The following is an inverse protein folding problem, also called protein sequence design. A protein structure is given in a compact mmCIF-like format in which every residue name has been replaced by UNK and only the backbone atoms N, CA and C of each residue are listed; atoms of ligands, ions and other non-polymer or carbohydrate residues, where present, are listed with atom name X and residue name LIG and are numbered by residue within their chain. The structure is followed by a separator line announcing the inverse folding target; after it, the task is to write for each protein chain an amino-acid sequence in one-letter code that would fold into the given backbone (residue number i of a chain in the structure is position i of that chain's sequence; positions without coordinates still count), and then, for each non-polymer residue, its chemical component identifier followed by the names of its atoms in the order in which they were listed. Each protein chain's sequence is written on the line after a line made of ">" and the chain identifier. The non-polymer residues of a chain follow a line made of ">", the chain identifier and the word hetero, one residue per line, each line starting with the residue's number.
data_IF_682765698901
#
_entry.id   IF_682765698901
#
_cell.length_a   1.000
_cell.length_b   1.000
_cell.length_c   1.000
_cell.angle_alpha   90.00
_cell.angle_beta   90.00
_cell.angle_gamma   90.00
#
_symmetry.space_group_name_H-M   'P 1'
#
loop_
_entity.id
_entity.type
_entity.pdbx_description
1 polymer ?
#
# COMPACT_ATOMS: atom_id res chain seq x y z
N UNK A 1 -10.29 22.15 -24.26
CA UNK A 1 -9.46 21.99 -23.16
C UNK A 1 -8.43 21.21 -23.40
N UNK A 2 -7.03 22.28 -23.62
CA UNK A 2 -5.73 21.32 -24.03
C UNK A 2 -5.60 19.96 -22.83
N UNK A 3 -5.08 18.90 -23.47
CA UNK A 3 -4.77 17.51 -22.85
C UNK A 3 -4.02 18.05 -21.38
N UNK A 4 -4.36 17.12 -20.20
CA UNK A 4 -3.35 17.81 -19.00
C UNK A 4 -2.15 17.34 -19.21
N UNK A 5 -2.60 16.28 -20.28
CA UNK A 5 -0.83 15.57 -19.72
C UNK A 5 -0.22 15.45 -20.99
N UNK A 6 -0.31 16.83 -22.25
CA UNK A 6 0.52 17.36 -22.81
C UNK A 6 1.99 17.27 -22.59
N UNK A 7 2.12 17.53 -21.30
CA UNK A 7 3.55 17.63 -20.76
C UNK A 7 4.42 16.30 -20.80
N UNK A 8 3.57 15.42 -21.18
CA UNK A 8 4.58 14.16 -21.59
C UNK A 8 5.19 14.45 -22.89
N UNK A 9 4.40 14.95 -23.93
CA UNK A 9 4.90 14.49 -25.21
C UNK A 9 6.19 15.31 -25.37
N UNK A 10 6.78 15.89 -24.92
CA UNK A 10 8.25 16.45 -24.65
C UNK A 10 9.07 15.39 -24.48
N UNK A 11 9.22 14.78 -23.92
CA UNK A 11 10.22 13.69 -22.94
C UNK A 11 9.93 12.22 -24.12
N UNK A 12 8.38 12.08 -24.67
CA UNK A 12 8.43 10.87 -25.10
C UNK A 12 9.03 10.82 -26.93
N UNK A 13 8.86 12.32 -27.19
CA UNK A 13 9.54 13.09 -28.69
C UNK A 13 11.24 12.73 -28.35
N UNK A 14 11.92 12.64 -27.70
CA UNK A 14 12.95 12.49 -26.87
C UNK A 14 13.28 10.98 -26.99
N UNK A 15 12.41 10.50 -26.08
CA UNK A 15 12.92 8.46 -26.11
C UNK A 15 12.81 8.37 -27.91
N UNK A 16 11.46 8.59 -28.44
CA UNK A 16 11.35 8.08 -29.64
C UNK A 16 12.29 8.52 -30.56
N UNK A 17 13.19 9.61 -30.43
CA UNK A 17 14.20 9.89 -31.65
C UNK A 17 15.59 9.33 -31.29
N UNK A 18 15.71 8.90 -29.73
CA UNK A 18 17.39 8.66 -29.29
C UNK A 18 16.99 6.78 -29.20
N UNK A 19 15.70 6.18 -28.76
CA UNK A 19 15.52 5.05 -28.91
C UNK A 19 14.75 4.19 -30.28
N UNK A 20 14.82 3.07 -30.64
CA UNK A 20 14.00 2.84 -31.33
C UNK A 20 12.79 1.53 -30.94
N UNK A 21 11.56 2.18 -30.86
CA UNK A 21 10.40 2.32 -29.84
C UNK A 21 9.47 0.74 -30.14
N UNK A 22 8.81 0.18 -29.87
CA UNK A 22 8.17 -0.79 -30.26
C UNK A 22 6.39 -0.79 -29.63
N UNK A 23 5.99 0.67 -29.93
CA UNK A 23 4.81 0.73 -29.01
C UNK A 23 4.06 -0.52 -28.93
N UNK A 24 3.22 -0.32 -27.55
CA UNK A 24 2.16 -1.57 -26.86
C UNK A 24 1.29 -1.99 -28.33
N UNK A 25 0.51 -3.55 -28.15
CA UNK A 25 -0.21 -3.58 -29.44
C UNK A 25 -1.09 -2.74 -30.13
N UNK A 26 -1.10 -2.63 -30.63
CA UNK A 26 -1.81 -1.83 -31.81
C UNK A 26 -1.65 -0.03 -31.68
N UNK A 27 -0.74 0.03 -31.10
CA UNK A 27 -0.16 1.78 -30.70
C UNK A 27 -1.17 1.74 -29.43
N UNK A 28 -1.36 1.23 -28.90
CA UNK A 28 -2.27 1.25 -27.81
C UNK A 28 -1.73 1.26 -26.30
N UNK A 29 -2.12 2.28 -25.16
CA UNK A 29 -1.65 1.75 -24.16
C UNK A 29 -2.94 0.64 -23.41
N UNK A 30 -1.39 -0.18 -22.73
CA UNK A 30 -2.16 -1.45 -22.27
C UNK A 30 -2.08 -1.06 -20.77
N UNK A 31 -3.16 -1.06 -19.80
CA UNK A 31 -3.43 -0.93 -18.74
C UNK A 31 -2.70 -2.37 -17.80
N UNK A 32 -1.94 -2.01 -16.91
CA UNK A 32 -1.40 -3.02 -16.48
C UNK A 32 -2.26 -3.72 -15.28
N UNK A 33 -2.40 -4.88 -14.67
CA UNK A 33 -3.01 -5.48 -13.87
C UNK A 33 -1.78 -5.41 -12.65
N UNK A 34 -1.07 -5.32 -11.54
CA UNK A 34 -0.48 -5.61 -10.83
C UNK A 34 -1.19 -6.68 -9.95
N UNK A 35 -0.21 -8.07 -9.50
CA UNK A 35 -0.58 -8.44 -8.28
C UNK A 35 -1.13 -7.70 -7.14
N UNK A 36 -2.02 -8.40 -6.34
CA UNK A 36 -2.06 -7.81 -5.26
C UNK A 36 -0.50 -7.92 -4.07
N UNK A 37 -0.55 -6.91 -3.38
CA UNK A 37 0.26 -6.45 -2.34
C UNK A 37 0.63 -7.96 -1.33
N UNK A 38 -0.18 -9.20 -1.26
CA UNK A 38 0.36 -9.85 -0.83
C UNK A 38 1.01 -11.09 -1.57
N UNK A 39 1.29 -11.14 -2.60
CA UNK A 39 2.05 -12.07 -4.00
C UNK A 39 3.83 -11.00 -3.62
N UNK A 40 3.44 -9.99 -3.78
CA UNK A 40 4.81 -9.27 -3.67
C UNK A 40 5.46 -9.17 -2.59
N UNK A 41 4.81 -9.71 -1.07
CA UNK A 41 5.36 -9.16 -0.20
C UNK A 41 6.27 -11.10 0.23
N UNK A 42 5.27 -11.66 -0.22
CA UNK A 42 5.66 -13.21 -0.23
C UNK A 42 7.45 -13.45 -1.19
N UNK A 43 7.00 -12.42 -2.21
CA UNK A 43 8.58 -13.26 -2.95
C UNK A 43 9.82 -12.15 -1.97
N UNK A 44 9.31 -10.93 -1.90
CA UNK A 44 10.67 -9.89 -0.69
C UNK A 44 10.75 -10.70 0.27
N UNK A 45 10.03 -11.15 0.97
CA UNK A 45 10.10 -11.23 2.20
C UNK A 45 10.71 -13.06 2.51
N UNK A 46 10.96 -14.11 1.31
CA UNK A 46 11.27 -15.72 1.27
C UNK A 46 12.34 -15.62 1.88
N UNK A 47 12.90 -15.06 2.97
CA UNK A 47 14.40 -16.07 3.48
C UNK A 47 13.95 -16.25 5.12
N UNK A 48 13.03 -17.33 4.94
CA UNK A 48 12.69 -17.85 6.26
C UNK A 48 11.67 -17.71 6.82
N UNK A 49 11.22 -18.66 7.20
CA UNK A 49 9.90 -18.98 8.51
C UNK A 49 10.08 -17.96 9.79
N UNK A 50 9.26 -16.73 9.07
CA UNK A 50 9.03 -15.73 10.50
C UNK A 50 8.47 -16.23 12.05
N UNK A 51 9.45 -16.80 12.65
CA UNK A 51 8.88 -17.54 14.07
C UNK A 51 8.20 -16.03 14.72
N UNK A 52 7.29 -16.00 15.53
CA UNK A 52 6.88 -15.06 15.96
C UNK A 52 6.82 -15.80 17.57
N UNK A 53 7.82 -15.32 18.28
CA UNK A 53 7.92 -15.71 19.59
C UNK A 53 7.58 -15.03 21.29
N UNK A 54 7.32 -13.22 20.58
CA UNK A 54 6.80 -12.53 21.47
C UNK A 54 5.69 -12.21 21.51
N UNK A 55 5.15 -11.47 22.66
CA UNK A 55 3.88 -11.06 22.98
C UNK A 55 4.42 -9.25 23.10
N UNK A 56 3.34 -8.57 22.56
CA UNK A 56 4.02 -6.83 22.51
C UNK A 56 2.89 -6.08 23.47
N UNK A 57 1.95 -6.87 24.06
CA UNK A 57 1.32 -6.36 24.95
C UNK A 57 1.41 -6.42 27.03
N UNK A 58 0.54 -5.73 27.96
CA UNK A 58 0.81 -5.66 29.35
C UNK A 58 -0.52 -5.56 29.79
N UNK A 59 -1.21 -6.12 30.54
CA UNK A 59 -0.44 -7.59 30.90
C UNK A 59 -0.01 -8.58 29.82
N UNK A 60 1.01 -9.45 30.02
CA UNK A 60 1.37 -10.35 29.03
C UNK A 60 -0.05 -11.60 29.16
N UNK A 61 -0.12 -11.99 27.74
CA UNK A 61 -1.38 -12.59 27.77
C UNK A 61 -0.91 -14.45 27.92
N UNK A 62 -2.39 -14.95 28.71
CA UNK A 62 -2.11 -16.26 28.79
C UNK A 62 -2.09 -16.68 27.30
N UNK A 63 -0.97 -17.70 27.15
CA UNK A 63 -0.69 -18.05 26.49
C UNK A 63 -2.06 -19.45 26.18
N UNK A 64 -2.97 -20.31 26.82
CA UNK A 64 -3.76 -21.10 26.35
C UNK A 64 -5.09 -20.64 26.44
N UNK A 65 -5.33 -18.68 26.30
CA UNK A 65 -6.27 -18.22 25.65
C UNK A 65 -5.60 -16.63 25.18
N UNK A 66 -5.31 -16.79 23.84
CA UNK A 66 -4.98 -15.61 22.90
C UNK A 66 -5.65 -14.62 22.48
N UNK A 67 -7.76 -15.13 22.49
CA UNK A 67 -8.30 -14.41 22.24
C UNK A 67 -9.00 -13.79 23.20
N UNK A 68 -9.35 -12.34 22.80
CA UNK A 68 -9.95 -11.01 23.88
C UNK A 68 -11.03 -11.08 23.08
N UNK A 69 -12.19 -10.51 24.09
CA UNK A 69 -13.73 -10.02 23.41
C UNK A 69 -13.58 -8.69 23.14
N UNK A 70 -14.37 -8.02 22.05
CA UNK A 70 -14.11 -6.88 21.82
C UNK A 70 -15.56 -6.72 20.91
N UNK A 71 -16.06 -6.50 22.05
CA UNK A 71 -17.98 -5.71 21.73
C UNK A 71 -17.89 -4.96 20.88
N UNK A 72 -18.45 -4.54 19.57
CA UNK A 72 -18.33 -2.86 19.50
C UNK A 72 -18.98 -1.88 20.31
N UNK A 73 -18.05 -0.61 19.77
CA UNK A 73 -18.23 0.27 21.00
C UNK A 73 -19.75 1.16 20.73
N UNK A 74 -20.40 1.23 21.56
CA UNK A 74 -22.00 1.82 21.17
C UNK A 74 -21.82 3.17 20.23
N UNK A 75 -23.20 3.95 19.28
CA UNK A 75 -22.75 4.78 18.21
C UNK A 75 -22.80 5.90 19.44
N UNK A 76 -23.73 5.87 20.67
CA UNK A 76 -23.37 7.51 21.16
C UNK A 76 -22.04 8.07 21.59
N UNK A 77 -21.53 7.48 21.77
CA UNK A 77 -19.28 7.80 22.03
C UNK A 77 -19.18 8.17 20.78
N UNK A 78 -18.54 9.22 20.73
CA UNK A 78 -17.38 10.26 20.15
C UNK A 78 -16.52 9.13 18.98
N UNK A 79 -16.93 9.36 17.26
CA UNK A 79 -16.27 8.72 16.55
C UNK A 79 -14.16 8.62 17.13
N UNK A 80 -13.61 7.81 17.63
CA UNK A 80 -12.24 7.47 18.09
C UNK A 80 -11.44 7.73 16.21
N UNK A 81 -12.03 7.44 15.53
CA UNK A 81 -11.21 7.16 13.82
C UNK A 81 -11.68 8.58 13.22
N UNK A 82 -10.86 9.55 12.91
CA UNK A 82 -11.45 11.11 12.53
C UNK A 82 -10.91 10.72 11.13
N UNK A 83 -9.37 10.46 10.86
CA UNK A 83 -8.87 10.32 9.18
C UNK A 83 -8.81 8.61 8.91
N UNK A 84 -8.64 9.21 7.87
CA UNK A 84 -8.47 7.82 7.12
C UNK A 84 -7.97 7.88 5.69
N UNK A 85 -6.61 7.24 5.74
CA UNK A 85 -6.17 7.70 4.27
C UNK A 85 -5.71 6.22 3.51
N UNK A 86 -5.96 6.49 2.19
CA UNK A 86 -5.89 5.43 1.49
C UNK A 86 -5.25 5.63 0.28
N UNK A 87 -4.35 4.78 -0.58
CA UNK A 87 -3.66 5.11 -1.90
C UNK A 87 -4.00 4.40 -2.99
N UNK A 88 -3.78 4.80 -4.24
CA UNK A 88 -4.23 4.17 -5.13
C UNK A 88 -3.06 4.41 -6.17
N UNK A 89 -3.17 3.49 -7.07
CA UNK A 89 -2.41 3.16 -8.61
C UNK A 89 -3.06 2.41 -9.82
N UNK A 90 -2.89 3.59 -10.87
CA UNK A 90 -3.09 2.51 -12.18
C UNK A 90 -1.72 3.05 -13.29
N UNK A 91 -1.27 1.59 -13.66
CA UNK A 91 -0.36 1.39 -14.26
C UNK A 91 -0.73 1.02 -15.80
N UNK A 92 0.24 1.51 -16.51
CA UNK A 92 0.44 1.65 -18.20
C UNK A 92 1.37 1.10 -18.71
N UNK A 93 1.55 0.00 -19.74
CA UNK A 93 2.81 -0.34 -20.91
C UNK A 93 2.77 0.78 -21.81
N UNK A 94 3.71 1.26 -21.89
CA UNK A 94 3.58 2.44 -23.48
C UNK A 94 4.20 1.63 -24.29
N UNK A 95 5.47 1.26 -24.27
CA UNK A 95 7.02 0.58 -25.48
C UNK A 95 6.98 -0.71 -24.88
N UNK A 96 8.20 -0.89 -25.72
CA UNK A 96 9.52 -1.33 -25.55
C UNK A 96 10.12 -0.21 -26.16
N UNK A 97 11.42 0.02 -25.27
CA UNK A 97 12.70 0.79 -25.83
C UNK A 97 13.49 0.13 -26.29
N UNK A 98 14.73 -0.15 -27.11
CA UNK A 98 15.56 -0.41 -27.31
C UNK A 98 16.52 0.33 -27.53
N UNK A 99 17.78 0.09 -26.90
CA UNK A 99 19.20 1.14 -27.07
C UNK A 99 20.21 -0.15 -27.55
N UNK A 100 20.66 -0.12 -28.43
CA UNK A 100 21.65 -0.76 -28.94
C UNK A 100 20.93 -2.19 -28.39
N UNK A 101 22.21 -3.10 -27.84
CA UNK A 101 21.48 -4.38 -27.60
C UNK A 101 20.43 -4.90 -26.39
N UNK A 102 20.05 -3.63 -25.66
CA UNK A 102 19.36 -3.74 -24.70
C UNK A 102 17.65 -3.43 -24.68
N UNK A 103 17.17 -4.13 -24.33
CA UNK A 103 15.53 -3.92 -24.46
C UNK A 103 14.60 -3.59 -22.95
N UNK A 104 13.85 -2.97 -22.90
CA UNK A 104 13.32 -2.53 -21.62
C UNK A 104 11.95 -1.87 -21.81
N UNK A 105 11.16 -2.39 -21.06
CA UNK A 105 9.38 -1.50 -20.98
C UNK A 105 9.68 -0.26 -20.55
N UNK A 106 9.13 0.72 -20.95
CA UNK A 106 8.54 1.82 -20.95
C UNK A 106 6.94 1.71 -20.06
N UNK A 107 6.82 2.61 -19.15
CA UNK A 107 5.80 2.84 -18.63
C UNK A 107 5.58 3.81 -18.07
N UNK A 108 4.21 4.11 -17.44
CA UNK A 108 3.32 5.16 -16.71
C UNK A 108 2.54 4.84 -15.76
N UNK A 109 2.78 5.25 -14.54
CA UNK A 109 1.90 4.91 -13.73
C UNK A 109 1.21 6.65 -13.22
N UNK A 110 -0.24 6.47 -13.02
CA UNK A 110 -0.80 7.88 -12.00
C UNK A 110 -0.77 6.84 -10.44
N UNK A 111 -0.01 7.50 -9.59
CA UNK A 111 -0.30 7.43 -8.25
C UNK A 111 -1.30 8.90 -7.37
N UNK A 112 -1.83 8.22 -6.04
CA UNK A 112 -2.03 9.75 -5.56
C UNK A 112 -2.52 8.65 -4.53
N UNK A 113 -2.85 9.58 -3.04
CA UNK A 113 -3.18 9.39 -2.16
C UNK A 113 -4.07 10.36 -1.83
N UNK A 114 -5.20 10.10 -0.86
CA UNK A 114 -5.90 11.30 -0.12
C UNK A 114 -6.22 10.60 2.06
N UNK A 115 -6.51 12.19 2.28
CA UNK A 115 -7.00 11.49 3.60
C UNK A 115 -8.61 12.09 3.63
N UNK A 116 -9.45 11.53 4.12
CA UNK A 116 -10.71 11.91 4.68
C UNK A 116 -11.24 12.07 6.11
N UNK A 117 -11.68 12.84 5.91
CA UNK A 117 -12.16 13.09 7.88
C UNK A 117 -13.37 13.05 7.73
N UNK A 118 -13.34 12.44 9.17
CA UNK A 118 -15.09 12.42 9.93
C UNK A 118 -15.11 13.52 10.57
N UNK A 119 -16.34 14.27 10.90
CA UNK A 119 -16.84 14.93 11.24
C UNK A 119 -17.69 14.90 12.55
N UNK A 120 -17.83 15.58 13.33
CA UNK A 120 -18.62 14.70 14.47
C UNK A 120 -20.32 14.08 14.49
N UNK A 121 -20.77 15.25 13.09
CA UNK A 121 -22.25 14.69 13.03
C UNK A 121 -22.28 13.30 12.06
N UNK A 122 -20.76 13.10 11.68
CA UNK A 122 -20.54 11.63 10.92
C UNK A 122 -20.12 11.80 9.13
N UNK A 123 -20.54 12.68 9.22
CA UNK A 123 -20.35 13.29 7.86
C UNK A 123 -18.46 13.24 7.44
N UNK A 124 -18.10 12.30 6.02
CA UNK A 124 -16.78 12.47 5.71
C UNK A 124 -16.33 13.38 4.77
N UNK A 125 -15.84 14.24 5.35
CA UNK A 125 -14.97 15.24 4.02
C UNK A 125 -13.33 14.95 3.72
N UNK A 126 -13.06 15.53 2.22
CA UNK A 126 -11.68 15.51 2.38
C UNK A 126 -10.97 16.65 2.74
N UNK A 127 -10.08 15.77 3.94
CA UNK A 127 -8.97 16.77 4.45
C UNK A 127 -7.68 17.03 3.91
N UNK A 128 -6.83 15.95 2.92
CA UNK A 128 -6.08 16.65 2.18
C UNK A 128 -6.07 14.96 0.89
N UNK A 129 -5.26 15.55 -0.05
CA UNK A 129 -4.93 14.28 -1.18
C UNK A 129 -4.13 15.11 -1.89
N UNK A 130 -3.09 14.34 -2.31
CA UNK A 130 -1.65 14.37 -3.39
C UNK A 130 -2.17 13.44 -4.37
N UNK A 131 -1.62 13.67 -5.82
CA UNK A 131 -1.54 12.84 -6.86
C UNK A 131 -0.34 13.06 -7.73
N UNK A 132 0.31 12.21 -8.62
CA UNK A 132 1.69 12.21 -9.43
C UNK A 132 0.97 11.69 -10.71
N UNK A 133 2.01 11.55 -11.60
CA UNK A 133 2.09 10.59 -13.00
C UNK A 133 3.51 10.32 -13.07
N UNK A 134 4.17 9.25 -12.93
CA UNK A 134 5.32 8.69 -13.32
C UNK A 134 5.43 8.03 -14.50
N UNK A 135 6.63 8.64 -14.95
CA UNK A 135 7.23 7.89 -16.36
C UNK A 135 8.09 6.92 -15.83
N UNK A 136 7.95 5.72 -16.26
CA UNK A 136 9.27 5.00 -15.51
C UNK A 136 9.53 4.05 -16.48
N UNK A 137 11.26 4.39 -16.25
CA UNK A 137 12.18 3.98 -17.00
C UNK A 137 13.74 3.77 -16.13
N UNK A 138 14.02 2.10 -16.59
CA UNK A 138 15.11 1.46 -15.60
C UNK A 138 16.61 2.68 -16.46
N UNK A 139 17.24 2.25 -15.66
CA UNK A 139 18.39 3.16 -15.73
C UNK A 139 19.72 2.41 -15.36
N UNK A 140 20.99 2.18 -16.01
CA UNK A 140 22.35 1.62 -16.19
C UNK A 140 21.65 0.37 -16.58
N UNK A 141 23.52 -0.56 -16.31
CA UNK A 141 23.30 -1.91 -17.20
C UNK A 141 21.96 -2.58 -18.10
N UNK A 142 20.93 -2.00 -18.16
CA UNK A 142 19.92 -2.85 -18.72
C UNK A 142 18.95 -1.84 -19.22
N UNK A 143 19.01 -0.37 -18.99
CA UNK A 143 18.52 0.67 -19.33
C UNK A 143 18.78 1.42 -20.27
N UNK A 144 18.49 2.67 -19.88
CA UNK A 144 18.61 4.11 -20.77
C UNK A 144 20.11 4.34 -20.39
N UNK A 145 20.81 4.98 -21.21
CA UNK A 145 22.13 5.49 -21.42
C UNK A 145 21.79 6.81 -20.48
N UNK A 146 23.05 6.72 -19.31
CA UNK A 146 23.17 8.05 -18.50
C UNK A 146 23.08 9.35 -19.36
N UNK A 147 23.99 9.10 -20.37
CA UNK A 147 23.33 10.28 -21.75
C UNK A 147 22.18 11.30 -21.47
N UNK A 148 21.08 9.74 -22.02
CA UNK A 148 19.87 9.87 -22.12
C UNK A 148 19.18 10.22 -20.82
N UNK A 149 19.16 9.97 -19.58
CA UNK A 149 18.49 10.15 -18.64
C UNK A 149 19.16 11.32 -18.51
N UNK A 150 20.34 11.61 -18.51
CA UNK A 150 20.64 13.49 -18.18
C UNK A 150 19.81 14.01 -19.14
N UNK A 151 19.47 14.01 -20.39
CA UNK A 151 18.83 15.02 -21.40
C UNK A 151 17.21 14.49 -20.81
N UNK A 152 16.68 13.71 -20.73
CA UNK A 152 15.26 13.82 -19.84
C UNK A 152 15.14 14.65 -18.28
N UNK A 153 15.89 14.45 -17.66
CA UNK A 153 16.18 15.42 -16.57
C UNK A 153 16.09 16.61 -16.97
N UNK A 154 16.57 16.95 -17.83
CA UNK A 154 17.05 18.56 -18.13
C UNK A 154 15.17 19.21 -18.84
N UNK A 155 14.13 18.11 -19.21
CA UNK A 155 12.89 18.53 -19.89
C UNK A 155 12.38 19.34 -19.06
N UNK A 156 12.10 20.42 -19.02
CA UNK A 156 10.74 21.33 -17.99
C UNK A 156 9.45 20.76 -18.34
N UNK A 157 9.18 19.92 -16.68
CA UNK A 157 7.73 19.30 -16.61
C UNK A 157 7.24 19.83 -15.46
N UNK A 158 6.02 19.77 -15.23
CA UNK A 158 5.18 20.69 -14.35
C UNK A 158 5.63 19.25 -13.09
N UNK A 159 4.81 20.08 -11.88
CA UNK A 159 5.37 19.44 -10.19
C UNK A 159 4.75 17.92 -10.42
N UNK A 160 3.33 17.93 -10.71
CA UNK A 160 2.60 16.39 -10.95
C UNK A 160 3.60 15.64 -11.54
N UNK A 161 4.61 15.60 -12.71
CA UNK A 161 4.69 14.75 -13.47
C UNK A 161 6.34 14.42 -13.08
N UNK A 162 6.86 13.22 -12.79
CA UNK A 162 7.93 12.95 -12.89
C UNK A 162 8.79 11.58 -13.48
N UNK A 163 9.87 11.44 -13.83
CA UNK A 163 10.47 10.23 -14.33
C UNK A 163 11.23 9.72 -13.42
N UNK A 164 10.57 8.21 -12.73
CA UNK A 164 11.59 7.55 -12.02
C UNK A 164 12.15 6.69 -12.53
N UNK A 165 13.55 6.28 -11.49
CA UNK A 165 13.97 4.81 -12.00
C UNK A 165 13.57 3.84 -11.38
N UNK A 166 13.63 2.88 -11.90
CA UNK A 166 13.63 1.54 -11.77
C UNK A 166 14.21 0.12 -12.02
N UNK A 167 15.55 0.37 -11.59
CA UNK A 167 16.77 -0.22 -12.29
C UNK A 167 16.55 -1.49 -11.70
N UNK A 168 16.97 -2.32 -13.14
CA UNK A 168 16.78 -3.68 -13.36
C UNK A 168 17.91 -4.23 -12.33
N UNK A 169 17.58 -5.63 -11.76
CA UNK A 169 18.48 -6.55 -11.17
C UNK A 169 19.38 -6.86 -11.92
N UNK A 170 20.71 -7.24 -11.74
CA UNK A 170 22.13 -7.72 -12.45
C UNK A 170 21.63 -8.90 -13.22
N UNK A 171 21.35 -9.58 -14.07
CA UNK A 171 20.90 -10.47 -15.07
C UNK A 171 21.59 -12.18 -14.25
N UNK A 172 22.59 -11.47 -13.58
CA UNK A 172 23.20 -12.81 -12.58
C UNK A 172 23.00 -12.56 -11.09
N UNK A 173 21.88 -11.94 -11.10
CA UNK A 173 20.87 -12.04 -9.52
C UNK A 173 19.92 -13.00 -9.74
N UNK A 174 19.57 -14.08 -9.02
CA UNK A 174 18.63 -15.54 -8.99
C UNK A 174 17.07 -14.42 -9.04
N UNK A 175 16.73 -13.28 -8.94
CA UNK A 175 15.39 -12.76 -8.89
C UNK A 175 15.17 -12.93 -10.38
N UNK A 176 14.08 -13.57 -10.66
CA UNK A 176 13.62 -13.56 -12.32
C UNK A 176 12.54 -12.71 -11.92
N UNK A 177 12.34 -11.21 -11.25
CA UNK A 177 11.01 -10.75 -11.58
C UNK A 177 11.10 -10.31 -13.04
N UNK A 178 9.68 -10.22 -13.21
CA UNK A 178 9.74 -9.35 -14.85
C UNK A 178 9.96 -7.90 -14.58
N UNK A 179 10.50 -7.24 -15.52
CA UNK A 179 10.78 -5.79 -15.25
C UNK A 179 9.58 -4.93 -15.42
N UNK A 180 8.30 -5.19 -15.78
CA UNK A 180 7.12 -4.77 -15.39
C UNK A 180 6.73 -4.33 -14.25
N UNK A 181 6.76 -5.98 -13.16
CA UNK A 181 6.57 -6.43 -12.21
C UNK A 181 7.58 -5.05 -11.20
N UNK A 182 8.80 -4.43 -11.76
CA UNK A 182 9.40 -4.13 -10.59
C UNK A 182 9.12 -2.49 -11.18
N UNK A 183 9.00 -2.15 -12.01
CA UNK A 183 8.48 -0.93 -12.44
C UNK A 183 6.79 -1.03 -11.78
N UNK A 184 5.77 -1.55 -11.64
CA UNK A 184 4.58 -1.69 -10.84
C UNK A 184 5.30 -1.48 -9.27
N UNK A 185 6.13 -1.65 -8.67
CA UNK A 185 6.81 -1.69 -7.21
C UNK A 185 7.38 -0.93 -7.15
N UNK A 186 8.06 -0.42 -8.19
CA UNK A 186 8.74 1.13 -7.58
C UNK A 186 7.43 2.36 -7.90
N UNK A 187 6.53 1.87 -8.56
CA UNK A 187 5.13 3.05 -8.54
C UNK A 187 4.43 2.85 -7.31
N UNK A 188 4.09 1.70 -6.64
CA UNK A 188 4.26 1.54 -5.42
C UNK A 188 4.50 2.19 -4.39
N UNK A 189 5.83 1.93 -4.60
CA UNK A 189 6.49 2.62 -3.46
C UNK A 189 6.33 4.50 -3.27
N UNK A 190 6.30 4.80 -4.60
CA UNK A 190 6.68 6.23 -4.67
C UNK A 190 4.86 6.57 -4.79
N UNK A 191 3.98 6.11 -4.51
CA UNK A 191 2.40 6.07 -4.17
C UNK A 191 2.46 6.27 -2.56
N UNK A 192 3.50 4.88 -1.67
CA UNK A 192 3.66 4.94 -0.04
C UNK A 192 3.86 6.10 0.38
N UNK A 193 4.95 7.23 -0.31
CA UNK A 193 5.77 8.00 0.11
C UNK A 193 4.48 9.49 0.39
N UNK A 194 3.64 9.19 -0.89
CA UNK A 194 2.52 10.30 -1.03
C UNK A 194 1.98 10.18 0.67
N UNK A 195 1.79 8.62 0.51
CA UNK A 195 0.51 8.66 1.83
C UNK A 195 1.01 9.06 3.01
N UNK A 196 2.47 8.79 3.22
CA UNK A 196 3.75 9.22 4.40
C UNK A 196 3.54 10.77 4.76
N UNK A 197 3.61 11.52 3.21
CA UNK A 197 3.44 13.04 3.24
C UNK A 197 1.98 13.45 4.50
N UNK A 198 1.33 12.91 4.15
CA UNK A 198 -0.32 13.10 3.91
C UNK A 198 -0.59 12.86 5.28
N UNK A 199 0.37 11.95 6.06
CA UNK A 199 0.05 11.10 7.64
C UNK A 199 0.82 12.39 8.26
N UNK A 200 1.90 13.22 7.99
CA UNK A 200 2.53 14.10 8.57
C UNK A 200 1.69 15.47 8.57
N UNK A 201 0.80 15.84 7.84
CA UNK A 201 -0.20 16.44 7.45
C UNK A 201 -1.40 16.59 8.41
N UNK A 202 -1.79 15.39 9.15
CA UNK A 202 -2.65 15.22 9.98
C UNK A 202 -2.22 15.16 11.42
N UNK A 203 -0.27 15.44 11.43
CA UNK A 203 0.02 15.41 12.92
C UNK A 203 -0.73 16.07 14.44
N UNK A 204 -0.46 16.92 13.65
CA UNK A 204 -1.32 18.30 14.48
C UNK A 204 -2.40 18.23 15.19
N UNK A 205 -3.55 17.37 14.79
CA UNK A 205 -4.90 17.34 14.27
C UNK A 205 -4.85 15.93 15.52
N UNK A 206 -4.41 14.94 15.22
CA UNK A 206 -4.31 13.62 16.12
C UNK A 206 -3.94 13.58 17.60
N UNK A 207 -4.92 13.20 18.32
CA UNK A 207 -4.26 13.25 19.74
C UNK A 207 -5.48 11.74 20.09
N UNK A 208 -5.28 11.41 21.87
CA UNK A 208 -6.32 10.09 21.98
C UNK A 208 -7.57 10.07 21.91
N UNK A 209 -8.06 11.05 21.31
CA UNK A 209 -9.32 11.15 20.82
C UNK A 209 -9.68 11.48 19.30
N UNK A 210 -8.71 11.37 18.57
CA UNK A 210 -8.77 11.33 17.21
C UNK A 210 -7.47 10.75 16.59
N UNK A 211 -7.83 9.36 16.21
CA UNK A 211 -6.65 8.23 15.51
C UNK A 211 -7.13 8.54 14.25
N UNK A 212 -6.12 8.25 13.19
CA UNK A 212 -5.97 8.21 12.24
C UNK A 212 -5.88 6.13 11.37
N UNK A 213 -6.78 6.16 10.73
CA UNK A 213 -6.67 4.69 9.90
C UNK A 213 -5.52 4.57 8.52
N UNK A 214 -4.74 3.69 8.56
CA UNK A 214 -4.09 3.68 7.26
C UNK A 214 -4.22 2.63 6.83
N UNK A 215 -4.92 2.33 5.48
CA UNK A 215 -5.25 1.44 4.80
C UNK A 215 -3.96 0.08 4.21
N UNK A 216 -3.35 -0.63 5.07
CA UNK A 216 -2.25 -1.38 5.37
C UNK A 216 -1.20 -1.20 6.21
N UNK A 217 -0.08 -1.42 5.90
CA UNK A 217 1.16 -1.97 7.22
C UNK A 217 1.63 -0.55 7.23
N UNK A 218 1.86 -0.33 8.76
CA UNK A 218 2.56 0.48 9.22
C UNK A 218 4.32 0.48 8.91
N UNK A 219 4.66 -0.47 8.29
CA UNK A 219 6.46 -1.19 8.63
C UNK A 219 6.81 -0.23 7.22
N UNK A 220 5.83 0.85 6.52
CA UNK A 220 6.77 1.62 5.49
C UNK A 220 7.31 2.62 5.48
N UNK A 221 6.83 2.94 7.01
CA UNK A 221 7.24 4.56 6.92
C UNK A 221 8.68 4.58 7.17
N UNK A 222 8.74 5.88 6.96
CA UNK A 222 10.48 6.44 6.40
C UNK A 222 11.32 6.92 7.94
N UNK A 223 12.34 6.18 8.40
CA UNK A 223 12.47 6.42 9.63
C UNK A 223 12.74 7.87 9.87
N UNK A 224 13.31 9.19 9.19
CA UNK A 224 12.34 10.22 9.55
C UNK A 224 10.82 10.66 10.63
N UNK A 225 10.54 9.66 10.16
CA UNK A 225 8.65 10.01 11.05
C UNK A 225 8.70 9.03 12.34
N UNK A 226 9.62 7.80 12.36
CA UNK A 226 9.94 6.84 13.26
C UNK A 226 10.54 7.68 14.49
N UNK A 227 11.68 8.72 14.38
CA UNK A 227 12.27 9.30 15.16
C UNK A 227 11.34 10.81 15.77
N UNK A 228 10.75 10.94 14.58
CA UNK A 228 9.72 12.10 15.20
C UNK A 228 8.93 11.31 16.04
N UNK A 229 8.46 10.41 15.76
CA UNK A 229 7.22 9.88 16.86
C UNK A 229 7.73 9.46 18.35
N UNK A 230 9.37 9.11 18.26
CA UNK A 230 9.96 8.69 19.20
C UNK A 230 9.46 9.87 20.61
N UNK A 231 9.61 11.65 20.10
CA UNK A 231 9.11 12.42 20.97
C UNK A 231 7.47 12.76 21.79
N UNK A 232 6.97 11.88 21.29
CA UNK A 232 5.17 11.81 21.49
C UNK A 232 4.91 10.29 22.31
N UNK A 233 4.02 10.74 23.06
CA UNK A 233 3.27 9.41 23.94
C UNK A 233 2.59 8.49 23.00
N UNK A 234 2.21 9.29 21.49
CA UNK A 234 1.49 8.00 20.76
C UNK A 234 1.16 8.66 19.64
N UNK A 235 1.92 7.65 18.39
CA UNK A 235 1.46 8.46 17.16
C UNK A 235 -0.02 8.85 17.09
N UNK A 236 -0.62 8.15 17.94
CA UNK A 236 -2.69 8.00 17.37
C UNK A 236 -3.04 7.63 15.99
N UNK A 237 -2.10 6.61 15.41
CA UNK A 237 -1.87 5.83 14.09
C UNK A 237 -2.37 4.47 14.39
N UNK A 238 -3.12 3.82 13.45
CA UNK A 238 -3.29 2.10 13.45
C UNK A 238 -2.94 2.22 11.89
N UNK A 239 -2.39 0.99 10.96
CA UNK A 239 -2.34 0.07 9.74
C UNK A 239 -3.44 -0.59 9.99
N UNK A 240 -4.58 -0.97 9.24
CA UNK A 240 -5.58 -2.21 8.85
C UNK A 240 -5.28 -2.54 7.68
N UNK A 241 -4.51 -3.72 8.06
CA UNK A 241 -4.00 -4.44 6.46
C UNK A 241 -5.71 -5.64 6.34
N UNK A 242 -6.18 -5.66 4.98
CA UNK A 242 -7.34 -6.73 4.94
C UNK A 242 -6.39 -7.88 4.05
N UNK A 243 -5.08 -7.62 3.49
CA UNK A 243 -4.16 -9.06 3.19
C UNK A 243 -2.88 -8.97 4.17
N UNK A 244 -2.31 -10.06 4.29
CA UNK A 244 -1.07 -9.94 5.17
C UNK A 244 -0.83 -11.96 4.75
N UNK A 245 0.58 -11.92 4.98
CA UNK A 245 0.91 -13.18 5.12
C UNK A 245 0.57 -14.07 5.53
N UNK A 246 0.32 -15.59 5.01
CA UNK A 246 -0.23 -16.96 5.57
C UNK A 246 0.60 -17.77 6.08
N UNK A 247 1.69 -17.68 6.43
CA UNK A 247 3.16 -18.32 6.97
C UNK A 247 3.88 -18.07 7.85
N UNK A 248 3.30 -17.00 8.62
CA UNK A 248 4.13 -16.91 9.73
C UNK A 248 3.41 -17.77 11.20
N UNK A 249 4.81 -18.73 11.72
CA UNK A 249 4.33 -19.95 12.60
C UNK A 249 4.82 -19.09 14.03
N UNK A 250 3.81 -19.35 14.83
CA UNK A 250 3.66 -18.99 16.68
C UNK A 250 4.17 -19.90 17.50
N UNK A 251 5.30 -19.23 18.12
CA UNK A 251 5.69 -20.30 19.18
C UNK A 251 5.71 -19.72 20.53
N UNK A 252 4.34 -20.08 20.98
CA UNK A 252 4.24 -20.18 22.24
C UNK A 252 4.67 -21.10 23.40
N UNK A 253 5.74 -21.40 23.01
CA UNK A 253 6.75 -21.94 24.44
C UNK A 253 7.88 -22.45 23.83
N UNK A 254 8.90 -23.29 24.16
CA UNK A 254 10.19 -24.29 23.90
C UNK A 254 9.99 -25.74 23.12
N UNK A 255 8.42 -26.21 22.99
CA UNK A 255 8.13 -27.19 22.88
C UNK A 255 7.28 -27.31 21.16
N UNK A 256 8.29 -27.80 20.48
CA UNK A 256 7.33 -28.22 18.78
C UNK A 256 5.86 -27.66 18.86
N UNK A 257 5.16 -28.92 19.72
CA UNK A 257 3.98 -29.06 19.72
C UNK A 257 2.88 -27.54 20.20
N UNK A 258 3.89 -26.48 20.38
CA UNK A 258 3.69 -24.84 21.16
C UNK A 258 3.50 -24.32 19.84
N UNK A 259 4.19 -24.41 18.69
CA UNK A 259 3.97 -23.97 17.17
C UNK A 259 2.63 -23.82 16.55
N UNK A 260 1.94 -22.87 15.95
CA UNK A 260 0.30 -23.01 15.81
C UNK A 260 0.68 -22.07 14.47
N UNK A 261 0.10 -22.35 13.43
CA UNK A 261 0.20 -22.18 12.23
C UNK A 261 -0.69 -21.10 12.40
N UNK A 262 -0.38 -19.77 11.39
CA UNK A 262 -1.69 -18.32 11.34
C UNK A 262 -2.85 -19.04 11.26
N UNK A 263 -3.34 -19.82 10.20
CA UNK A 263 -4.39 -20.09 9.02
C UNK A 263 -5.23 -20.51 10.51
N UNK A 264 -4.70 -21.46 11.34
CA UNK A 264 -5.68 -22.41 12.36
C UNK A 264 -5.68 -21.26 13.64
N UNK A 265 -5.01 -20.43 14.19
CA UNK A 265 -5.09 -19.77 14.86
C UNK A 265 -6.54 -18.79 14.19
N UNK A 266 -6.28 -18.01 13.13
CA UNK A 266 -7.46 -17.23 12.66
C UNK A 266 -8.67 -17.88 12.38
N UNK A 267 -8.36 -18.89 12.00
CA UNK A 267 -9.96 -20.18 11.49
C UNK A 267 -10.48 -20.24 13.36
N UNK A 268 -9.97 -19.99 14.36
CA UNK A 268 -10.39 -20.32 15.65
C UNK A 268 -10.83 -18.74 16.46
N UNK A 269 -10.37 -17.72 15.84
CA UNK A 269 -10.78 -16.10 16.26
C UNK A 269 -12.49 -16.21 16.23
N UNK A 270 -13.24 -15.73 16.85
CA UNK A 270 -14.34 -15.63 17.08
C UNK A 270 -15.18 -14.19 16.83
N UNK A 271 -16.19 -13.88 15.83
CA UNK A 271 -16.77 -12.88 15.84
C UNK A 271 -16.74 -11.90 17.33
N UNK A 272 -16.24 -10.68 16.95
CA UNK A 272 -15.39 -9.16 17.87
C UNK A 272 -14.53 -9.71 18.61
N UNK A 273 -14.06 -10.42 18.77
CA UNK A 273 -12.37 -11.03 19.10
C UNK A 273 -11.24 -10.18 18.66
N UNK A 274 -10.23 -10.17 19.17
CA UNK A 274 -8.89 -9.83 18.82
C UNK A 274 -7.91 -11.45 19.38
N UNK A 275 -6.98 -11.38 18.72
CA UNK A 275 -5.82 -11.87 19.48
C UNK A 275 -5.00 -11.36 20.31
N UNK A 276 -4.63 -12.14 21.17
CA UNK A 276 -3.26 -11.26 21.63
C UNK A 276 -2.40 -10.76 20.43
N UNK A 277 -1.64 -9.30 21.33
CA UNK A 277 -0.40 -8.42 20.37
C UNK A 277 0.93 -9.04 20.35
N UNK A 278 0.93 -9.35 19.55
CA UNK A 278 2.66 -9.95 18.84
C UNK A 278 3.72 -8.77 18.35
N UNK A 279 4.75 -8.91 18.68
CA UNK A 279 6.03 -8.17 18.24
C UNK A 279 6.28 -8.50 16.60
N UNK A 280 6.57 -7.44 16.29
CA UNK A 280 7.16 -7.33 14.59
C UNK A 280 8.50 -6.34 14.05
N UNK A 281 8.89 -6.59 13.56
CA UNK A 281 10.16 -5.57 12.78
C UNK A 281 10.79 -5.04 14.17
N UNK A 282 11.67 -5.76 14.68
CA UNK A 282 12.71 -5.93 15.84
C UNK A 282 11.91 -5.11 16.94
N UNK A 283 10.82 -5.10 17.11
CA UNK A 283 9.49 -4.66 18.26
C UNK A 283 9.30 -3.13 18.05
N UNK A 284 9.14 -2.91 17.04
CA UNK A 284 8.62 -1.58 16.44
C UNK A 284 7.45 -1.47 16.49
N UNK A 285 6.97 -2.50 15.99
CA UNK A 285 5.36 -2.59 15.74
C UNK A 285 4.78 -3.74 16.49
N UNK A 286 3.83 -3.40 17.15
CA UNK A 286 2.90 -4.08 17.79
C UNK A 286 1.65 -4.38 16.49
N UNK A 287 1.04 -6.05 16.52
CA UNK A 287 0.08 -6.36 16.10
C UNK A 287 -0.63 -7.33 16.55
N UNK A 288 -2.42 -7.22 16.03
CA UNK A 288 -3.01 -8.04 16.30
C UNK A 288 -4.23 -8.34 15.03
N UNK A 289 -4.60 -9.52 15.19
CA UNK A 289 -5.45 -9.73 14.85
C UNK A 289 -6.97 -9.51 15.12
N UNK A 290 -8.35 -8.89 14.55
CA UNK A 290 -9.29 -8.50 14.62
C UNK A 290 -10.40 -9.51 13.92
N UNK A 291 -11.26 -9.66 13.76
CA UNK A 291 -12.34 -10.47 13.19
C UNK A 291 -13.53 -9.54 13.34
N UNK A 292 -13.59 -8.50 12.24
CA UNK A 292 -14.98 -7.67 11.93
C UNK A 292 -16.50 -7.53 12.26
N UNK A 293 -16.35 -9.17 11.17
CA UNK A 293 -17.96 -9.65 10.89
C UNK A 293 -17.68 -11.16 11.02
N UNK A 294 -18.95 -11.89 11.24
CA UNK A 294 -19.50 -12.58 11.19
C UNK A 294 -19.29 -13.83 10.10
N UNK A 295 -18.76 -15.13 10.12
CA UNK A 295 -18.27 -16.23 9.27
C UNK A 295 -19.91 -17.13 9.60
N UNK A 296 -20.29 -17.11 7.91
CA UNK A 296 -21.04 -17.90 7.97
C UNK A 296 -20.64 -19.48 7.50
N UNK A 297 -21.25 -20.55 7.46
CA UNK A 297 -20.68 -21.62 6.80
C UNK A 297 -20.26 -21.92 5.56
N UNK A 298 -21.16 -21.37 4.98
CA UNK A 298 -20.20 -21.08 3.48
C UNK A 298 -19.35 -20.05 3.42
N UNK A 299 -18.48 -19.30 4.28
CA UNK A 299 -17.55 -17.93 3.60
C UNK A 299 -16.36 -18.77 4.01
N UNK A 300 -15.59 -17.67 3.17
CA UNK A 300 -14.13 -18.06 3.33
C UNK A 300 -13.61 -18.31 5.00
N UNK A 301 -12.61 -18.50 5.48
CA UNK A 301 -12.89 -18.88 6.86
C UNK A 301 -11.95 -17.74 7.21
N UNK A 302 -11.01 -16.98 6.98
CA UNK A 302 -10.63 -15.70 7.27
C UNK A 302 -11.79 -14.63 6.73
N UNK A 303 -12.91 -14.74 6.86
CA UNK A 303 -14.19 -13.29 5.99
C UNK A 303 -13.73 -12.83 7.51
N UNK A 304 -13.91 -11.60 6.95
CA UNK A 304 -13.69 -10.58 8.36
C UNK A 304 -12.36 -9.99 9.11
N UNK A 305 -11.63 -11.12 9.27
CA UNK A 305 -10.40 -10.65 9.69
C UNK A 305 -9.38 -9.39 8.98
N UNK A 306 -9.02 -8.73 9.99
CA UNK A 306 -8.04 -8.02 9.70
C UNK A 306 -6.82 -7.94 10.57
N UNK A 307 -5.21 -7.68 9.98
CA UNK A 307 -4.24 -7.30 10.97
C UNK A 307 -4.19 -5.99 11.00
N UNK A 308 -4.29 -5.71 12.79
CA UNK A 308 -4.03 -4.64 12.97
C UNK A 308 -2.71 -4.08 13.48
N UNK A 309 -2.14 -2.92 13.05
CA UNK A 309 -0.51 -2.87 13.06
C UNK A 309 -0.81 -1.23 14.40
N UNK A 310 0.11 -1.29 15.29
CA UNK A 310 0.41 -0.03 15.73
C UNK A 310 2.05 0.26 15.93
N UNK A 311 2.37 1.35 15.83
CA UNK A 311 3.61 1.80 15.85
C UNK A 311 4.18 1.89 17.36
N UNK A 312 5.45 1.36 17.74
CA UNK A 312 5.89 1.42 18.56
C UNK A 312 7.33 2.19 19.03
N UNK A 313 7.25 3.15 18.80
CA UNK A 313 8.26 4.07 18.35
C UNK A 313 9.58 3.88 19.93
N UNK A 314 8.97 4.02 20.92
CA UNK A 314 9.87 3.39 22.34
C UNK A 314 9.65 2.16 22.44
N UNK A 315 9.70 1.27 22.15
CA UNK A 315 9.45 -0.58 21.99
C UNK A 315 8.91 -0.78 23.12
N UNK A 316 8.00 0.09 24.18
CA UNK A 316 7.32 -0.36 24.89
C UNK A 316 6.16 -1.02 24.75
N UNK A 317 6.04 -2.33 25.32
CA UNK A 317 4.61 -3.34 25.03
C UNK A 317 3.00 -1.84 24.92
N UNK A 318 2.47 -2.00 24.69
CA UNK A 318 0.94 -2.11 24.23
C UNK A 318 -0.19 -2.19 25.16
N UNK A 319 -0.73 -1.72 25.85
CA UNK A 319 -1.21 -1.62 26.63
C UNK A 319 -2.92 -2.58 26.37
N UNK A 320 -3.33 -3.75 27.23
CA UNK A 320 -3.91 -4.28 26.42
C UNK A 320 -5.59 -4.00 26.52
N UNK A 321 -5.66 -2.94 27.32
CA UNK A 321 -6.91 -1.74 27.53
C UNK A 321 -6.91 -1.08 26.39
N UNK A 322 -5.86 -0.73 25.43
CA UNK A 322 -5.94 0.37 24.16
C UNK A 322 -6.03 -0.47 23.01
N UNK A 323 -5.26 -2.21 23.21
CA UNK A 323 -5.45 -2.69 21.90
C UNK A 323 -7.07 -2.98 21.75
N UNK A 324 -7.86 -3.40 23.01
CA UNK A 324 -8.78 -3.70 23.24
C UNK A 324 -9.96 -2.93 22.58
N UNK A 325 -9.74 -1.62 23.29
CA UNK A 325 -10.25 -0.11 22.81
C UNK A 325 -10.65 0.33 21.15
N UNK A 326 -9.78 -0.02 20.67
CA UNK A 326 -9.03 0.43 18.99
C UNK A 326 -9.50 -0.92 18.28
N UNK A 327 -9.73 -1.98 19.51
CA UNK A 327 -10.35 -3.14 18.55
C UNK A 327 -12.23 -3.02 18.50
N UNK A 328 -12.47 -2.39 19.63
CA UNK A 328 -13.48 -2.67 19.64
C UNK A 328 -13.85 -1.47 18.92
N UNK A 329 -13.75 -0.37 18.45
CA UNK A 329 -14.02 0.52 18.01
C UNK A 329 -13.68 0.45 16.28
N UNK A 330 -13.03 -0.13 15.80
CA UNK A 330 -12.88 -1.15 14.49
C UNK A 330 -13.93 -1.79 14.63
N UNK A 331 -14.08 -2.59 15.30
CA UNK A 331 -15.38 -3.95 14.72
C UNK A 331 -16.76 -2.82 15.04
N UNK A 332 -16.91 -1.81 15.41
CA UNK A 332 -18.07 -0.76 15.40
C UNK A 332 -18.23 -0.16 14.10
N UNK A 333 -16.65 0.28 13.26
CA UNK A 333 -17.00 0.76 11.71
C UNK A 333 -17.76 -0.01 10.90
N UNK A 334 -18.45 0.74 10.33
CA UNK A 334 -19.11 0.35 8.89
C UNK A 334 -18.14 0.14 7.58
N UNK A 335 -18.46 -1.71 7.64
CA UNK A 335 -17.84 -1.68 6.66
C UNK A 335 -18.92 -1.26 4.90
N UNK A 336 -18.23 -1.60 3.75
CA UNK A 336 -18.36 -1.54 2.86
C UNK A 336 -19.85 -2.17 2.83
N UNK A 337 -21.00 -1.92 1.87
CA UNK A 337 -21.97 -2.80 1.33
C UNK A 337 -21.32 -3.80 0.64
N UNK A 338 -21.52 -5.10 -0.04
CA UNK A 338 -21.03 -6.08 -1.05
C UNK A 338 -21.61 -5.19 -2.47
N UNK A 339 -20.25 -5.01 -2.90
CA UNK A 339 -20.69 -4.15 -4.39
C UNK A 339 -19.85 -4.59 -5.77
N UNK A 340 -19.97 -4.76 -6.24
CA UNK A 340 -19.23 -5.27 -7.26
C UNK A 340 -18.26 -6.56 -7.47
N UNK A 341 -16.87 -6.49 -7.65
CA UNK A 341 -16.41 -8.17 -7.49
C UNK A 341 -15.24 -8.17 -6.82
N UNK A 342 -15.34 -6.82 -5.48
CA UNK A 342 -14.77 -7.04 -4.60
C UNK A 342 -14.77 -8.38 -3.55
N UNK A 343 -13.65 -9.14 -3.67
CA UNK A 343 -14.25 -10.34 -2.83
C UNK A 343 -13.56 -10.29 -1.02
N UNK A 344 -12.84 -8.82 -0.79
CA UNK A 344 -12.63 -8.10 0.29
C UNK A 344 -13.17 -7.77 0.75
N UNK A 345 -15.00 -7.09 -0.02
CA UNK A 345 -15.94 -6.06 1.06
C UNK A 345 -16.06 -5.77 2.39
N UNK A 346 -15.69 -7.42 2.87
CA UNK A 346 -16.25 -7.64 4.83
C UNK A 346 -14.70 -6.97 5.64
N UNK A 347 -14.21 -6.86 4.95
CA UNK A 347 -12.92 -6.28 5.33
C UNK A 347 -12.29 -4.76 5.37
N UNK A 348 -13.41 -4.04 4.03
CA UNK A 348 -13.08 -2.58 3.63
C UNK A 348 -13.68 -1.77 4.71
N UNK A 349 -13.57 -0.92 5.46
CA UNK A 349 -14.21 -0.08 5.92
C UNK A 349 -14.47 1.16 4.89
N UNK A 350 -15.90 1.74 5.21
CA UNK A 350 -16.19 2.79 4.58
C UNK A 350 -16.04 4.12 4.00
N UNK A 351 -15.03 4.55 5.21
CA UNK A 351 -14.40 5.93 5.04
C UNK A 351 -12.98 5.57 4.37
N UNK A 352 -12.14 4.58 4.35
CA UNK A 352 -11.39 3.98 3.24
C UNK A 352 -11.29 3.54 1.99
N UNK A 353 -12.45 3.50 1.58
CA UNK A 353 -13.64 3.45 0.45
C UNK A 353 -13.06 4.65 -0.04
N UNK A 354 -14.29 5.78 0.87
CA UNK A 354 -14.26 6.67 0.23
C UNK A 354 -12.83 7.61 -0.53
N UNK A 355 -11.94 7.43 0.91
CA UNK A 355 -10.59 7.84 0.64
C UNK A 355 -10.00 7.51 -0.75
N UNK A 356 -10.04 6.29 -1.48
CA UNK A 356 -9.99 5.56 -2.41
C UNK A 356 -10.73 6.23 -3.82
N UNK A 357 -11.69 6.75 -3.44
CA UNK A 357 -13.19 6.84 -4.40
C UNK A 357 -12.38 8.42 -4.82
N UNK A 358 -11.95 9.33 -3.74
CA UNK A 358 -11.47 10.24 -4.10
C UNK A 358 -10.20 10.61 -4.81
N UNK A 359 -9.46 9.76 -4.32
CA UNK A 359 -8.41 9.90 -5.30
C UNK A 359 -7.97 9.59 -6.88
N UNK A 360 -9.11 7.90 -6.67
CA UNK A 360 -9.24 7.41 -8.07
C UNK A 360 -9.83 8.65 -9.18
N UNK A 361 -11.15 9.49 -8.74
CA UNK A 361 -11.96 10.13 -9.55
C UNK A 361 -10.59 11.61 -9.89
N UNK A 362 -9.84 11.54 -9.51
CA UNK A 362 -8.73 12.34 -10.03
C UNK A 362 -7.94 11.81 -11.29
N UNK A 363 -7.79 10.53 -11.44
CA UNK A 363 -7.20 10.04 -12.29
C UNK A 363 -7.12 10.40 -13.52
N UNK A 364 -7.01 10.44 -14.05
CA UNK A 364 -6.84 10.75 -15.55
C UNK A 364 -7.39 9.62 -16.22
N UNK A 365 -7.86 9.59 -17.08
CA UNK A 365 -9.10 8.99 -18.25
C UNK A 365 -7.99 7.84 -19.12
N UNK A 366 -8.12 6.85 -19.59
CA UNK A 366 -7.29 6.23 -20.64
C UNK A 366 -7.18 6.94 -22.08
N UNK A 367 -8.08 6.92 -22.21
CA UNK A 367 -8.42 7.63 -23.49
C UNK A 367 -7.53 9.84 -23.35
N UNK A 368 -7.50 10.20 -22.48
CA UNK A 368 -6.94 11.85 -22.10
C UNK A 368 -5.18 10.78 -22.30
N UNK A 369 -4.97 9.60 -21.66
CA UNK A 369 -3.45 9.22 -21.79
C UNK A 369 -3.01 8.95 -23.18
N UNK A 370 -3.83 8.15 -23.84
CA UNK A 370 -3.92 7.92 -25.12
C UNK A 370 -3.31 9.05 -26.27
N UNK A 371 -4.43 10.31 -25.90
CA UNK A 371 -4.24 11.44 -27.27
C UNK A 371 -3.03 11.81 -26.60
N UNK A 372 -1.97 11.53 -25.82
CA UNK A 372 -1.07 12.35 -25.48
C UNK A 372 0.53 11.05 -26.17
N UNK A 373 -0.16 10.01 -25.75
CA UNK A 373 0.83 8.65 -26.24
C UNK A 373 1.55 8.67 -27.65
N UNK A 374 1.95 9.58 -28.39
CA UNK A 374 2.26 9.38 -29.97
C UNK A 374 3.38 9.43 -29.81
N UNK A 375 3.84 8.23 -30.24
CA UNK A 375 5.26 7.02 -31.10
C UNK A 375 5.49 8.26 -32.16
N UNK A 376 6.80 8.85 -32.48
CA UNK A 376 6.85 9.02 -33.93
C UNK A 376 7.37 7.82 -35.05
N UNK A 377 6.62 7.72 -36.18
CA UNK A 377 6.78 6.64 -36.93
C UNK A 377 8.27 6.09 -36.88
N UNK A 378 8.91 5.03 -36.67
CA UNK A 378 9.85 4.50 -37.19
C UNK A 378 10.04 4.85 -38.52
N UNK A 379 11.46 5.41 -38.35
CA UNK A 379 12.19 5.32 -39.60
C UNK A 379 12.66 4.44 -40.38
N UNK A 380 11.58 3.23 -41.54
CA UNK A 380 11.99 2.70 -41.99
C UNK A 380 13.41 2.90 -42.66
N UNK A 381 14.36 2.53 -42.15
CA UNK A 381 15.75 2.99 -42.79
C UNK A 381 15.62 1.90 -43.75
N UNK A 382 15.90 2.45 -45.17
CA UNK A 382 15.98 1.97 -46.77
C UNK A 382 16.86 0.88 -46.25
N UNK A 383 16.80 -0.47 -46.91
CA UNK A 383 18.01 -1.71 -47.04
C UNK A 383 18.93 -1.12 -47.54
#
# INVERSE_FOLDING_TARGET
>A
MPNPLASIVPILDVLGKELKILPATGGAVEELQHPDQEEIEDVVMSKGDEQITAFAETPEPDVSNIYRPTPPLFRRQKHLFRFFIDGSIRTYFLATGIEGRRSFPIELAQIGAAVVQREDDGQIKVHSQKQKVLLLLPKENQGISDTLWTQLRKISKPDFLDIIDFTLPDPLSNTKRDPRDKAGAKARSEMHKLEIELIKSTDAARNEDSWLILDGSVKFVEEEIWESWKSRTSPCLIGVAKSFRKDPMFQFGRRPSQRKDITAILAGLPHAHRTAAFSADGGRIAFWYVRLREQRELDYPLMGVVKVEIPRPDLSPVLAELADFLSRALVAERSVTPYGLDRRWHCCLYPIRVAEEVIRNRFYSKDVLMGCVKWPKPQIGGA
#
